data_IF_241050890370
#
_entry.id   IF_241050890370
#
_cell.length_a   1.000
_cell.length_b   1.000
_cell.length_c   1.000
_cell.angle_alpha   90.00
_cell.angle_beta   90.00
_cell.angle_gamma   90.00
#
_symmetry.space_group_name_H-M   'P 1'
#
loop_
_entity.id
_entity.type
_entity.pdbx_description
1 polymer ?
#
# COMPACT_ATOMS: atom_id res chain seq x y z
N UNK A 1 -7.04 10.66 -17.54
CA UNK A 1 -8.36 11.22 -16.66
C UNK A 1 -8.54 9.97 -15.74
N UNK A 2 -7.82 9.74 -14.59
CA UNK A 2 -8.49 8.62 -13.89
C UNK A 2 -9.57 8.10 -13.08
N UNK A 3 -9.99 7.13 -13.18
CA UNK A 3 -11.26 6.48 -13.05
C UNK A 3 -11.61 6.34 -11.46
N UNK A 4 -12.44 7.72 -11.46
CA UNK A 4 -12.52 8.01 -9.72
C UNK A 4 -13.76 6.71 -9.23
N UNK A 5 -14.45 6.08 -10.18
CA UNK A 5 -15.26 4.87 -9.20
C UNK A 5 -13.85 3.33 -8.89
N UNK A 6 -12.66 3.75 -9.39
CA UNK A 6 -11.86 2.92 -8.76
C UNK A 6 -10.87 3.19 -8.08
N UNK A 7 -10.56 4.46 -8.23
CA UNK A 7 -9.07 5.05 -7.57
C UNK A 7 -9.69 6.35 -7.00
N UNK A 8 -9.18 6.01 -5.36
CA UNK A 8 -9.05 7.48 -4.71
C UNK A 8 -7.70 7.80 -3.78
N UNK A 9 -7.43 8.86 -3.83
CA UNK A 9 -6.22 9.71 -3.47
C UNK A 9 -6.14 9.53 -1.81
N UNK A 10 -5.49 8.88 -0.96
CA UNK A 10 -5.09 8.64 0.07
C UNK A 10 -3.78 9.81 0.53
N UNK A 11 -4.46 10.82 1.59
CA UNK A 11 -3.61 11.60 2.28
C UNK A 11 -3.04 11.05 3.24
N UNK A 12 -1.45 10.65 3.26
CA UNK A 12 -0.74 10.35 4.67
C UNK A 12 -0.22 11.54 4.66
N UNK A 13 0.88 11.33 6.42
CA UNK A 13 1.65 11.56 6.68
C UNK A 13 3.37 11.57 6.18
N UNK A 14 4.09 12.53 6.15
CA UNK A 14 4.81 13.13 5.72
C UNK A 14 5.66 11.79 6.34
N UNK A 15 5.55 11.26 7.75
CA UNK A 15 6.16 10.31 8.19
C UNK A 15 5.92 8.93 7.28
N UNK A 16 5.03 8.55 6.83
CA UNK A 16 4.02 7.34 6.57
C UNK A 16 4.90 7.05 4.94
N UNK A 17 4.69 8.52 4.54
CA UNK A 17 5.34 8.40 3.18
C UNK A 17 6.81 7.85 3.22
N UNK A 18 7.40 8.12 3.97
CA UNK A 18 9.04 7.97 4.20
C UNK A 18 9.02 6.95 4.44
N UNK A 19 8.11 5.80 5.09
CA UNK A 19 8.17 4.93 5.28
C UNK A 19 7.87 3.89 4.32
N UNK A 20 7.09 4.35 3.73
CA UNK A 20 6.93 3.37 2.16
C UNK A 20 7.74 3.73 0.99
N UNK A 21 8.46 4.88 1.02
CA UNK A 21 9.67 5.19 0.55
C UNK A 21 10.57 4.05 0.65
N UNK A 22 10.90 3.94 2.23
CA UNK A 22 12.13 2.86 2.57
C UNK A 22 11.57 1.32 2.41
N UNK A 23 9.97 1.04 2.27
CA UNK A 23 9.95 -0.19 2.08
C UNK A 23 9.86 -0.80 0.36
N UNK A 24 9.75 0.67 -0.22
CA UNK A 24 10.31 0.26 -1.80
C UNK A 24 10.92 -0.79 -1.74
N UNK A 25 12.38 -0.64 -1.32
CA UNK A 25 13.75 -0.79 -1.15
C UNK A 25 13.60 -2.09 -0.55
N UNK A 26 12.86 -2.29 0.53
CA UNK A 26 13.30 -3.44 1.34
C UNK A 26 12.32 -4.87 0.90
N UNK A 27 11.35 -4.46 0.38
CA UNK A 27 10.70 -5.23 0.56
C UNK A 27 10.70 -6.38 -0.66
N UNK A 28 11.02 -5.67 -2.25
CA UNK A 28 11.85 -6.97 -2.93
C UNK A 28 13.28 -6.41 -3.77
N UNK A 29 13.95 -7.15 -3.03
CA UNK A 29 15.28 -6.09 -3.61
C UNK A 29 15.73 -6.53 -4.99
N UNK A 30 14.71 -6.72 -5.45
CA UNK A 30 15.15 -6.92 -7.76
C UNK A 30 14.28 -6.27 -8.18
N UNK A 31 13.36 -5.44 -7.50
CA UNK A 31 11.76 -4.73 -8.34
C UNK A 31 12.02 -3.53 -7.52
N UNK A 32 12.38 -2.55 -8.37
CA UNK A 32 11.43 -1.01 -7.44
C UNK A 32 10.41 -0.53 -7.73
N UNK A 33 9.43 -1.38 -7.03
CA UNK A 33 7.55 -1.74 -6.62
C UNK A 33 7.87 -0.14 -6.47
N UNK A 34 6.05 0.65 -7.14
CA UNK A 34 6.14 1.79 -6.79
C UNK A 34 5.17 1.69 -5.56
N UNK A 35 5.11 2.92 -5.14
CA UNK A 35 4.28 3.20 -3.81
C UNK A 35 3.26 2.73 -3.41
N UNK A 36 2.08 2.58 -4.48
CA UNK A 36 1.07 2.31 -4.69
C UNK A 36 0.89 0.76 -4.44
N UNK A 37 2.09 -0.13 -4.89
CA UNK A 37 2.04 -1.19 -5.43
C UNK A 37 2.38 -1.71 -3.63
N UNK A 38 3.70 -1.20 -3.29
CA UNK A 38 3.94 -1.34 -1.60
C UNK A 38 2.65 -1.53 -0.86
N UNK A 39 2.14 -0.51 -0.81
CA UNK A 39 0.84 -0.33 0.18
C UNK A 39 -0.14 -1.45 -0.14
N UNK A 40 -0.31 -1.35 -1.26
CA UNK A 40 -1.23 -3.14 -2.10
C UNK A 40 -0.87 -4.27 -1.49
N UNK A 41 0.43 -4.26 -1.33
CA UNK A 41 0.74 -5.97 -0.84
C UNK A 41 0.94 -5.61 1.28
N UNK A 42 1.02 -4.62 1.52
CA UNK A 42 1.12 -4.44 2.85
C UNK A 42 -0.82 -4.57 2.94
N UNK A 43 -1.23 -3.47 2.41
CA UNK A 43 -2.70 -3.93 3.26
C UNK A 43 -3.33 -4.86 2.90
N UNK A 44 -2.78 -6.41 1.50
CA UNK A 44 -3.60 -7.33 1.02
C UNK A 44 -3.08 -8.13 2.56
N UNK A 45 -1.40 -8.24 2.77
CA UNK A 45 -0.76 -8.84 3.74
C UNK A 45 -1.94 -8.84 5.51
N UNK A 46 -2.12 -7.82 5.26
CA UNK A 46 -2.97 -7.46 6.65
C UNK A 46 -4.41 -7.89 6.83
N UNK A 47 -5.11 -7.47 5.70
CA UNK A 47 -5.92 -8.16 5.55
C UNK A 47 -6.47 -9.23 5.12
N UNK A 48 -5.27 -10.01 4.96
CA UNK A 48 -5.53 -12.17 4.73
C UNK A 48 -5.02 -11.90 6.68
N UNK A 49 -4.28 -11.12 6.93
CA UNK A 49 -4.12 -11.67 8.65
C UNK A 49 -5.23 -11.36 9.67
N UNK A 50 -5.58 -10.00 9.12
CA UNK A 50 -7.12 -10.06 9.64
C UNK A 50 -8.72 -11.08 9.23
N UNK A 51 -8.35 -11.97 8.51
CA UNK A 51 -9.35 -13.01 8.10
C UNK A 51 -10.36 -12.82 8.60
N UNK A 52 -11.43 -12.09 8.12
CA UNK A 52 -12.63 -11.83 8.40
C UNK A 52 -12.88 -10.92 9.08
N UNK A 53 -12.02 -9.80 9.93
CA UNK A 53 -12.59 -8.85 11.14
C UNK A 53 -13.32 -7.25 9.93
N UNK A 54 -12.69 -7.75 9.10
CA UNK A 54 -13.22 -6.26 8.03
C UNK A 54 -14.27 -6.75 6.90
N UNK A 55 -15.14 -7.50 7.40
CA UNK A 55 -16.53 -7.51 6.88
C UNK A 55 -17.44 -7.16 8.03
N UNK A 56 -17.51 -5.86 8.17
CA UNK A 56 -19.06 -5.65 8.68
C UNK A 56 -20.02 -4.34 7.83
#
# INVERSE_FOLDING_TARGET
>A
MTDKSKYSNVTVDNKTYEIITRLQTKLMPEVTLSRSQVIKTIVNEKAKKLNGKLNK
#
